data_IF_929425203865
#
_entry.id   IF_929425203865
#
_cell.length_a   1.000
_cell.length_b   1.000
_cell.length_c   1.000
_cell.angle_alpha   90.00
_cell.angle_beta   90.00
_cell.angle_gamma   90.00
#
_symmetry.space_group_name_H-M   'P 1'
#
loop_
_entity.id
_entity.type
_entity.pdbx_description
1 polymer ?
#
# COMPACT_ATOMS: atom_id res chain seq x y z
N UNK A 1 -9.48 -50.29 27.14
CA UNK A 1 -9.62 -49.30 25.85
C UNK A 1 -8.50 -48.80 26.26
N UNK A 2 -7.50 -48.95 25.75
CA UNK A 2 -5.85 -48.64 25.77
C UNK A 2 -4.57 -49.14 24.31
N UNK A 3 -5.43 -49.63 23.61
CA UNK A 3 -4.66 -50.36 22.50
C UNK A 3 -4.40 -49.37 21.20
N UNK A 4 -5.60 -48.32 21.26
CA UNK A 4 -5.48 -47.66 19.62
C UNK A 4 -4.60 -46.24 20.09
N UNK A 5 -4.61 -45.60 21.06
CA UNK A 5 -3.60 -44.32 21.61
C UNK A 5 -2.63 -44.58 21.69
N UNK A 6 -1.50 -45.99 21.64
CA UNK A 6 -0.29 -46.18 21.50
C UNK A 6 0.15 -46.51 20.21
N UNK A 7 0.09 -46.18 19.41
CA UNK A 7 0.27 -46.19 17.80
C UNK A 7 0.11 -44.42 17.27
N UNK A 8 -0.59 -43.82 17.95
CA UNK A 8 -0.14 -42.36 17.27
C UNK A 8 1.45 -41.72 17.48
N UNK A 9 1.83 -42.26 19.15
CA UNK A 9 3.11 -41.93 19.83
C UNK A 9 4.42 -42.45 19.29
N UNK A 10 4.10 -43.25 17.94
CA UNK A 10 5.36 -43.63 17.06
C UNK A 10 5.57 -42.69 15.94
N UNK A 11 6.07 -41.42 16.36
CA UNK A 11 6.83 -40.37 15.38
C UNK A 11 7.84 -41.04 14.80
N UNK A 12 8.07 -40.97 13.23
CA UNK A 12 9.11 -41.55 12.66
C UNK A 12 10.36 -41.07 13.19
N UNK A 13 10.85 -41.81 13.88
CA UNK A 13 12.31 -41.69 14.53
C UNK A 13 13.13 -41.89 13.95
N UNK A 14 13.03 -41.44 12.51
CA UNK A 14 13.89 -41.53 11.39
C UNK A 14 14.16 -40.17 10.43
N UNK A 15 13.86 -39.20 11.05
CA UNK A 15 14.72 -37.43 10.51
C UNK A 15 16.30 -37.84 10.61
N UNK A 16 16.62 -38.29 9.05
CA UNK A 16 18.13 -38.49 8.80
C UNK A 16 18.46 -37.16 9.51
N UNK A 17 19.79 -37.34 10.44
CA UNK A 17 20.60 -36.10 10.47
C UNK A 17 20.67 -35.39 9.18
N UNK A 18 20.45 -34.20 9.38
CA UNK A 18 20.97 -32.71 8.33
C UNK A 18 22.09 -33.28 8.15
N UNK A 19 22.09 -33.67 6.64
CA UNK A 19 24.09 -34.17 6.48
C UNK A 19 24.95 -32.61 6.67
N UNK A 20 26.06 -33.60 7.46
CA UNK A 20 27.23 -32.17 8.11
C UNK A 20 27.68 -31.27 7.31
N UNK A 21 27.36 -31.20 5.75
CA UNK A 21 27.70 -30.77 4.62
C UNK A 21 26.96 -29.85 4.28
N UNK A 22 25.82 -29.43 4.86
CA UNK A 22 24.77 -28.41 5.13
C UNK A 22 25.18 -27.37 6.01
N UNK A 23 25.71 -28.32 7.59
CA UNK A 23 26.41 -27.17 8.35
C UNK A 23 27.59 -26.65 8.28
N UNK A 24 27.65 -26.60 7.06
CA UNK A 24 28.55 -25.28 6.65
C UNK A 24 29.20 -23.89 6.93
N UNK A 25 29.61 -23.15 7.61
CA UNK A 25 29.52 -21.89 7.35
C UNK A 25 30.44 -21.37 6.68
N UNK A 26 30.89 -21.87 5.05
CA UNK A 26 30.91 -21.49 3.77
C UNK A 26 29.55 -20.91 3.10
N UNK A 27 27.92 -21.21 3.36
CA UNK A 27 27.04 -20.76 2.90
C UNK A 27 27.08 -19.25 3.58
N UNK A 28 27.43 -19.13 4.68
CA UNK A 28 26.54 -17.68 5.21
C UNK A 28 27.75 -16.37 4.40
N UNK A 29 28.91 -16.78 3.69
CA UNK A 29 29.64 -15.90 2.54
C UNK A 29 29.05 -15.63 1.40
N UNK A 30 28.63 -16.68 0.59
CA UNK A 30 27.33 -17.07 -0.37
C UNK A 30 26.40 -16.03 -0.38
N UNK A 31 25.98 -16.04 0.66
CA UNK A 31 24.60 -15.41 1.28
C UNK A 31 24.58 -13.58 1.14
N UNK A 32 25.49 -13.43 2.19
CA UNK A 32 25.94 -12.05 2.38
C UNK A 32 26.76 -11.72 1.21
N UNK A 33 26.90 -12.06 0.04
CA UNK A 33 27.53 -12.00 -1.25
C UNK A 33 26.38 -11.60 -2.10
N UNK A 34 25.35 -12.42 -2.04
CA UNK A 34 24.15 -12.47 -2.76
C UNK A 34 23.36 -11.51 -2.48
N UNK A 35 23.26 -11.10 -0.93
CA UNK A 35 22.56 -9.42 -0.40
C UNK A 35 23.10 -8.45 -0.51
N UNK A 36 24.71 -8.51 -0.82
CA UNK A 36 24.75 -7.37 -0.95
C UNK A 36 25.09 -6.39 -2.22
N UNK A 37 24.95 -7.96 -3.38
CA UNK A 37 24.87 -7.12 -4.56
C UNK A 37 23.10 -6.84 -4.85
N UNK A 38 22.49 -7.45 -4.63
CA UNK A 38 20.77 -6.85 -4.04
C UNK A 38 20.78 -5.56 -3.60
N UNK A 39 21.44 -5.39 -2.36
CA UNK A 39 21.35 -4.15 -2.07
C UNK A 39 22.04 -3.22 -2.73
N UNK A 40 23.46 -3.40 -2.85
CA UNK A 40 23.86 -2.41 -4.29
C UNK A 40 22.73 -2.42 -5.53
N UNK A 41 22.42 -3.21 -6.05
CA UNK A 41 21.24 -3.22 -7.12
C UNK A 41 20.42 -2.44 -6.61
N UNK A 42 19.61 -2.39 -5.95
CA UNK A 42 18.38 -1.65 -5.43
C UNK A 42 18.84 -0.15 -5.03
N UNK A 43 20.07 -0.17 -4.10
CA UNK A 43 20.40 1.00 -3.75
C UNK A 43 20.95 1.92 -5.39
N UNK A 44 21.70 1.25 -6.21
CA UNK A 44 21.55 2.21 -7.19
C UNK A 44 20.77 2.76 -8.18
N UNK A 45 19.71 1.73 -8.02
CA UNK A 45 18.23 1.93 -8.85
C UNK A 45 17.45 3.46 -7.93
N UNK A 46 17.62 3.30 -6.53
CA UNK A 46 17.08 4.24 -5.84
C UNK A 46 17.70 5.48 -6.22
N UNK A 47 19.01 5.58 -5.84
CA UNK A 47 19.80 6.61 -5.28
C UNK A 47 20.20 7.58 -6.84
N UNK A 48 20.27 6.61 -8.16
CA UNK A 48 20.18 7.43 -9.40
C UNK A 48 19.17 8.35 -9.59
N UNK A 49 17.42 8.49 -9.41
CA UNK A 49 16.83 9.28 -9.67
C UNK A 49 16.81 10.01 -8.55
N UNK A 50 16.98 10.48 -7.55
CA UNK A 50 17.25 11.09 -6.40
C UNK A 50 18.16 11.58 -6.33
N UNK A 51 19.50 11.43 -6.76
CA UNK A 51 20.44 12.19 -7.47
C UNK A 51 20.21 13.07 -8.50
N UNK A 52 19.69 12.57 -9.34
CA UNK A 52 19.04 13.30 -11.58
C UNK A 52 17.90 14.20 -10.31
N UNK A 53 16.88 13.76 -9.64
CA UNK A 53 16.29 15.02 -9.33
C UNK A 53 16.51 15.64 -8.26
N UNK A 54 17.75 15.38 -7.22
CA UNK A 54 18.56 16.70 -6.61
C UNK A 54 19.24 17.66 -7.26
N UNK A 55 19.92 17.18 -7.94
CA UNK A 55 20.70 18.07 -9.38
C UNK A 55 19.74 18.72 -9.93
N UNK A 56 19.00 18.28 -10.40
CA UNK A 56 18.07 19.37 -11.45
C UNK A 56 16.80 19.82 -10.51
N UNK A 57 16.81 20.13 -8.99
CA UNK A 57 16.13 21.18 -8.46
C UNK A 57 17.26 21.86 -8.34
N UNK A 58 18.11 22.06 -7.88
CA UNK A 58 19.27 22.81 -7.36
C UNK A 58 19.92 23.90 -9.16
N UNK A 59 19.69 23.26 -10.03
CA UNK A 59 20.29 23.57 -11.61
C UNK A 59 19.80 25.40 -11.33
N UNK A 60 18.56 25.72 -11.32
CA UNK A 60 18.36 27.00 -11.55
C UNK A 60 18.27 28.05 -10.26
N UNK A 61 18.87 27.63 -9.19
CA UNK A 61 19.44 27.91 -8.01
C UNK A 61 18.34 28.07 -6.67
N UNK A 62 18.92 28.37 -5.20
CA UNK A 62 17.73 28.68 -4.12
C UNK A 62 16.81 29.27 -4.74
N UNK A 63 16.84 30.46 -5.48
CA UNK A 63 16.29 31.50 -5.42
C UNK A 63 15.19 30.69 -6.18
N UNK A 64 15.28 29.88 -7.32
CA UNK A 64 13.91 29.77 -8.12
C UNK A 64 12.46 28.64 -7.16
N UNK A 65 13.98 28.33 -6.21
CA UNK A 65 12.87 27.41 -4.98
C UNK A 65 11.56 28.51 -4.15
N UNK A 66 12.53 29.64 -3.64
CA UNK A 66 11.78 31.07 -3.07
C UNK A 66 10.85 31.23 -4.01
N UNK A 67 11.08 31.63 -5.27
CA UNK A 67 10.02 32.00 -6.55
C UNK A 67 9.15 31.02 -7.12
N UNK A 68 9.03 29.60 -6.99
CA UNK A 68 8.74 28.57 -7.22
C UNK A 68 7.41 28.55 -5.98
N UNK A 69 7.98 29.03 -4.70
CA UNK A 69 6.56 29.04 -3.86
C UNK A 69 5.85 30.11 -3.70
N UNK A 70 6.42 31.16 -4.19
CA UNK A 70 5.86 32.87 -4.38
C UNK A 70 4.43 32.62 -5.33
N UNK A 71 5.10 31.56 -6.16
CA UNK A 71 3.30 30.97 -7.01
C UNK A 71 1.96 30.72 -6.28
N UNK A 72 0.80 31.27 -6.33
CA UNK A 72 -0.06 31.65 -5.67
C UNK A 72 -0.88 29.86 -6.02
N UNK A 73 -0.46 29.08 -6.81
CA UNK A 73 -0.95 28.10 -7.62
C UNK A 73 -0.38 27.02 -6.24
N UNK A 74 0.55 27.06 -5.98
CA UNK A 74 1.72 26.25 -5.51
C UNK A 74 1.18 26.28 -3.85
N UNK A 75 0.77 27.72 -3.29
CA UNK A 75 0.18 27.54 -2.16
C UNK A 75 -1.21 26.92 -1.72
N UNK A 76 -1.78 27.24 -3.37
CA UNK A 76 -3.55 26.42 -2.88
C UNK A 76 -3.13 25.08 -3.42
N UNK A 77 -2.48 24.61 -3.77
CA UNK A 77 -2.58 23.05 -3.71
C UNK A 77 -1.80 22.44 -2.69
N UNK A 78 -0.68 22.92 -1.78
CA UNK A 78 -0.42 22.73 -0.61
C UNK A 78 -1.33 22.80 0.99
N UNK A 79 -2.38 23.68 0.22
CA UNK A 79 -3.09 23.90 1.58
C UNK A 79 -4.94 22.70 1.14
N UNK A 80 -4.95 22.75 -0.19
CA UNK A 80 -5.95 21.84 -0.24
C UNK A 80 -5.21 20.10 -0.22
N UNK A 81 -4.06 19.98 -0.58
CA UNK A 81 -3.72 18.62 -0.11
C UNK A 81 -3.48 18.69 1.50
N UNK A 82 -3.37 19.43 2.41
CA UNK A 82 -3.30 19.65 3.83
C UNK A 82 -4.71 19.34 4.24
N UNK A 83 -5.81 20.15 3.69
CA UNK A 83 -7.06 19.76 4.48
C UNK A 83 -7.58 18.50 3.62
N UNK A 84 -7.38 18.23 2.78
CA UNK A 84 -7.89 16.45 2.29
C UNK A 84 -7.17 15.79 2.43
N UNK A 85 -5.79 15.73 2.97
CA UNK A 85 -5.46 14.62 3.76
C UNK A 85 -5.83 14.70 5.29
N UNK A 86 -5.96 15.54 6.20
CA UNK A 86 -6.64 16.18 7.17
C UNK A 86 -7.92 14.98 7.23
N UNK A 87 -8.85 16.06 6.91
CA UNK A 87 -10.30 14.51 6.83
C UNK A 87 -10.19 13.88 6.16
N UNK A 88 -9.03 13.12 5.32
CA UNK A 88 -9.38 11.61 5.12
C UNK A 88 -8.80 10.68 6.01
N UNK A 89 -7.72 11.31 6.52
CA UNK A 89 -7.14 10.62 7.47
C UNK A 89 -7.78 10.78 9.02
N UNK A 90 -8.97 11.86 9.40
CA UNK A 90 -9.25 11.30 10.35
C UNK A 90 -10.88 10.22 10.42
N UNK A 91 -11.99 10.62 8.78
CA UNK A 91 -12.31 9.71 8.24
C UNK A 91 -12.45 7.86 8.26
N UNK A 92 -10.59 7.74 8.12
CA UNK A 92 -10.08 6.72 7.85
C UNK A 92 -9.47 6.41 9.66
N UNK A 93 -9.08 6.94 10.24
CA UNK A 93 -9.17 6.61 11.30
C UNK A 93 -10.07 6.10 12.86
N UNK A 94 -11.70 6.82 12.28
CA UNK A 94 -12.55 6.54 13.10
C UNK A 94 -13.12 5.36 12.35
N UNK A 95 -13.43 5.14 11.21
CA UNK A 95 -14.29 4.21 10.37
C UNK A 95 -13.11 2.84 10.55
N UNK A 96 -11.88 3.11 10.15
CA UNK A 96 -11.38 2.08 10.49
C UNK A 96 -10.77 1.49 11.33
N UNK A 97 -10.79 2.63 12.48
CA UNK A 97 -10.65 1.65 14.15
C UNK A 97 -11.81 1.05 14.29
N UNK A 98 -12.68 1.72 14.37
CA UNK A 98 -14.22 0.88 14.55
C UNK A 98 -14.47 -0.64 13.85
N UNK A 99 -14.22 -0.79 12.34
CA UNK A 99 -14.16 -1.61 11.80
C UNK A 99 -13.24 -2.64 12.13
N UNK A 100 -11.99 -2.22 12.44
CA UNK A 100 -11.10 -3.23 12.95
C UNK A 100 -11.31 -3.81 14.47
N UNK A 101 -12.23 -2.97 15.51
CA UNK A 101 -12.31 -3.48 16.62
C UNK A 101 -13.65 -4.05 16.41
N UNK A 102 -14.33 -3.95 15.43
CA UNK A 102 -15.37 -5.12 15.31
C UNK A 102 -15.12 -6.44 15.05
N UNK A 103 -14.71 -6.38 14.04
CA UNK A 103 -13.71 -7.79 13.48
C UNK A 103 -12.76 -8.34 14.36
N UNK A 104 -12.03 -8.08 15.01
CA UNK A 104 -11.37 -8.18 16.30
C UNK A 104 -11.80 -8.84 17.21
N UNK A 105 -13.25 -8.37 17.84
CA UNK A 105 -13.33 -8.55 18.79
C UNK A 105 -14.93 -9.43 18.81
N UNK A 106 -15.46 -9.43 17.78
CA UNK A 106 -16.65 -10.32 17.30
C UNK A 106 -16.62 -11.61 16.14
N UNK A 107 -17.21 -12.49 16.86
CA UNK A 107 -16.97 -13.35 15.59
C UNK A 107 -18.33 -13.69 15.31
N UNK A 108 -18.31 -13.40 14.24
CA UNK A 108 -19.95 -13.29 13.45
C UNK A 108 -19.80 -14.53 11.91
N UNK A 109 -20.69 -15.23 11.70
CA UNK A 109 -20.91 -16.00 10.53
C UNK A 109 -21.12 -14.66 9.25
N UNK A 110 -20.11 -14.55 8.49
CA UNK A 110 -20.35 -13.41 7.29
C UNK A 110 -18.39 -12.49 7.48
N UNK A 111 -18.12 -13.04 8.62
CA UNK A 111 -16.83 -12.16 8.94
C UNK A 111 -15.55 -11.81 7.51
N UNK A 112 -15.54 -13.89 6.97
CA UNK A 112 -14.05 -13.59 6.15
C UNK A 112 -14.70 -12.70 5.23
N UNK A 113 -16.22 -12.62 4.35
CA UNK A 113 -16.66 -12.03 3.42
C UNK A 113 -16.32 -10.87 3.39
N UNK A 114 -16.89 -9.91 4.93
CA UNK A 114 -16.22 -8.52 5.20
C UNK A 114 -14.69 -8.65 4.91
N UNK A 115 -14.05 -9.35 5.28
CA UNK A 115 -12.54 -8.87 5.37
C UNK A 115 -12.01 -8.71 4.10
N UNK A 116 -12.80 -9.84 2.77
CA UNK A 116 -12.15 -9.82 1.61
C UNK A 116 -12.70 -8.70 0.93
N UNK A 117 -14.25 -8.13 1.15
CA UNK A 117 -14.86 -6.46 1.07
C UNK A 117 -13.76 -5.57 1.03
N UNK A 118 -13.02 -5.73 2.43
CA UNK A 118 -12.24 -4.94 2.77
C UNK A 118 -10.49 -5.05 2.17
N UNK A 119 -10.27 -5.83 1.98
CA UNK A 119 -8.90 -6.28 0.87
C UNK A 119 -9.29 -6.16 -0.74
N UNK A 120 -10.13 -6.11 -1.49
CA UNK A 120 -10.32 -5.94 -2.26
C UNK A 120 -9.84 -4.85 -3.29
N UNK A 121 -10.25 -3.64 -2.87
CA UNK A 121 -9.56 -2.22 -3.20
C UNK A 121 -7.75 -2.82 -3.50
N UNK A 122 -6.87 -3.36 -2.29
CA UNK A 122 -5.78 -3.40 -3.08
C UNK A 122 -5.47 -4.41 -4.03
N UNK A 123 -6.50 -5.23 -4.29
CA UNK A 123 -6.61 -6.36 -5.56
C UNK A 123 -6.55 -5.55 -6.96
N UNK A 124 -7.57 -4.27 -6.60
CA UNK A 124 -7.77 -3.69 -7.77
C UNK A 124 -6.44 -2.78 -8.52
N UNK A 125 -6.27 -2.87 -9.77
CA UNK A 125 -5.06 -1.75 -10.06
C UNK A 125 -5.42 -0.62 -9.80
N UNK A 126 -4.64 0.58 -9.85
CA UNK A 126 -5.33 1.80 -9.30
C UNK A 126 -5.55 2.31 -11.04
N UNK A 127 -4.86 1.73 -11.85
CA UNK A 127 -5.71 2.27 -13.39
C UNK A 127 -6.79 1.81 -13.39
N UNK A 128 -7.76 0.84 -12.96
CA UNK A 128 -8.77 0.14 -12.92
C UNK A 128 -9.61 0.96 -11.66
N UNK A 129 -9.45 1.29 -11.12
CA UNK A 129 -10.06 2.33 -10.20
C UNK A 129 -10.14 3.32 -10.60
N UNK A 130 -9.25 4.26 -11.01
CA UNK A 130 -9.44 5.42 -12.09
C UNK A 130 -10.76 5.27 -13.55
N UNK A 131 -10.69 4.11 -14.05
CA UNK A 131 -11.46 3.53 -14.96
C UNK A 131 -12.91 3.56 -14.34
N UNK A 132 -12.97 2.56 -13.17
CA UNK A 132 -14.39 3.14 -12.18
C UNK A 132 -14.80 4.29 -12.19
N UNK A 133 -13.61 5.21 -11.72
CA UNK A 133 -14.67 6.00 -11.13
C UNK A 133 -15.07 6.87 -12.27
N UNK A 134 -14.66 6.70 -13.59
CA UNK A 134 -15.24 7.43 -14.84
C UNK A 134 -16.21 6.71 -15.19
N UNK A 135 -16.75 5.90 -15.23
CA UNK A 135 -18.03 4.75 -15.20
C UNK A 135 -18.69 4.87 -14.42
N UNK A 136 -18.50 5.36 -13.06
CA UNK A 136 -19.72 5.56 -12.18
C UNK A 136 -20.03 6.92 -12.02
N UNK A 137 -18.88 7.95 -12.72
CA UNK A 137 -19.53 9.50 -11.83
C UNK A 137 -19.04 10.82 -13.13
N UNK A 138 -18.75 9.68 -14.16
CA UNK A 138 -18.56 10.21 -15.56
C UNK A 138 -20.09 11.07 -16.20
N UNK A 139 -20.02 11.69 -17.48
CA UNK A 139 -21.02 12.19 -17.93
C UNK A 139 -21.97 11.22 -18.20
N UNK A 140 -21.95 10.05 -18.79
CA UNK A 140 -22.72 9.07 -18.80
C UNK A 140 -22.79 7.80 -17.91
N UNK A 141 -22.20 8.25 -16.51
CA UNK A 141 -22.30 7.06 -15.54
C UNK A 141 -23.48 7.08 -14.88
N UNK A 142 -23.88 6.11 -14.12
CA UNK A 142 -24.79 5.17 -13.30
C UNK A 142 -25.01 6.07 -11.97
N UNK A 143 -24.30 6.90 -11.66
CA UNK A 143 -24.55 7.73 -11.23
C UNK A 143 -24.53 9.25 -11.45
N UNK A 144 -24.30 9.73 -13.00
CA UNK A 144 -24.25 10.52 -13.17
C UNK A 144 -25.71 11.87 -13.07
N UNK A 145 -26.98 10.82 -13.07
CA UNK A 145 -27.95 11.75 -13.13
C UNK A 145 -28.09 12.33 -11.32
N UNK A 146 -27.58 11.72 -10.24
CA UNK A 146 -27.62 12.15 -8.62
C UNK A 146 -26.28 12.94 -8.38
N UNK A 147 -25.30 13.47 -9.36
CA UNK A 147 -24.35 14.17 -9.30
C UNK A 147 -24.81 15.28 -10.20
N UNK A 148 -25.29 15.49 -11.07
CA UNK A 148 -25.91 16.27 -11.90
C UNK A 148 -27.06 17.09 -11.18
N UNK A 149 -27.86 16.04 -10.56
CA UNK A 149 -29.03 16.89 -9.59
C UNK A 149 -28.19 17.76 -7.93
N UNK A 150 -27.32 17.27 -7.72
CA UNK A 150 -26.25 17.84 -6.40
C UNK A 150 -25.56 18.93 -7.01
N UNK A 151 -25.27 19.23 -8.18
CA UNK A 151 -24.20 20.30 -8.77
C UNK A 151 -22.70 19.50 -8.38
N UNK A 152 -22.81 18.98 -7.88
CA UNK A 152 -21.04 18.50 -7.09
C UNK A 152 -20.48 17.46 -8.49
N UNK A 153 -19.46 18.33 -9.21
CA UNK A 153 -18.76 17.65 -9.82
C UNK A 153 -17.62 16.55 -9.00
N UNK A 154 -17.56 15.24 -9.46
CA UNK A 154 -16.82 14.82 -8.86
C UNK A 154 -15.27 14.05 -9.73
N UNK A 155 -15.75 13.71 -10.89
CA UNK A 155 -14.58 13.45 -12.01
C UNK A 155 -13.83 15.14 -11.86
N UNK A 156 -13.07 14.81 -12.16
CA UNK A 156 -12.11 16.17 -12.06
C UNK A 156 -12.30 17.22 -11.12
N UNK A 157 -12.95 17.12 -9.83
CA UNK A 157 -13.13 18.11 -9.04
C UNK A 157 -12.10 18.11 -7.59
N UNK A 158 -12.79 19.34 -6.96
CA UNK A 158 -11.89 18.99 -5.36
C UNK A 158 -12.22 17.55 -4.98
N UNK A 159 -13.67 17.18 -4.34
CA UNK A 159 -13.60 15.53 -4.31
C UNK A 159 -12.87 14.58 -5.16
N UNK A 160 -12.41 14.80 -6.83
CA UNK A 160 -11.69 13.64 -7.18
C UNK A 160 -10.42 14.29 -7.11
N UNK A 161 -9.76 14.72 -7.06
CA UNK A 161 -8.43 15.71 -7.32
C UNK A 161 -7.18 14.75 -5.81
#
# INVERSE_FOLDING_TARGET
MSTIYRRLVSAPKNINPIPAWLAGNREKWASWTLIAIVIAYVGFLIITPLVALTLGAFEKGVGAIFEAFDRSFVLASFWNTLWISLVVVTIHAIFGTIVAWVLVRHRFPGRDLINGLIDMPFAVSPVVAGYMLLLLFGRNGLLAPFVEATGIQVAFAFPGM
#
